data_IF_394710242936
#
_entry.id   IF_394710242936
#
_cell.length_a   1.000
_cell.length_b   1.000
_cell.length_c   1.000
_cell.angle_alpha   90.00
_cell.angle_beta   90.00
_cell.angle_gamma   90.00
#
_symmetry.space_group_name_H-M   'P 1'
#
loop_
_entity.id
_entity.type
_entity.pdbx_description
1 polymer ?
#
# COMPACT_ATOMS: atom_id res chain seq x y z
N UNK A 1 -27.14 20.62 -29.21
CA UNK A 1 -26.28 20.00 -28.22
C UNK A 1 -25.05 20.54 -28.06
N UNK A 2 -24.29 20.87 -27.09
CA UNK A 2 -22.65 21.02 -27.53
C UNK A 2 -21.96 19.85 -27.17
N UNK A 3 -20.87 20.19 -28.19
CA UNK A 3 -19.90 19.12 -28.34
C UNK A 3 -18.68 19.45 -27.37
N UNK A 4 -18.54 18.61 -26.59
CA UNK A 4 -17.18 18.76 -25.90
C UNK A 4 -15.87 19.34 -26.85
N UNK A 5 -15.05 19.94 -26.67
CA UNK A 5 -13.66 20.07 -27.07
C UNK A 5 -12.78 19.22 -27.86
N UNK A 6 -11.92 19.00 -28.43
CA UNK A 6 -10.48 17.92 -28.47
C UNK A 6 -9.80 18.44 -27.17
N UNK A 7 -9.55 17.25 -26.15
CA UNK A 7 -8.52 17.34 -25.42
C UNK A 7 -7.05 17.50 -25.96
N UNK A 8 -6.07 17.84 -26.41
CA UNK A 8 -5.05 17.90 -26.45
C UNK A 8 -4.06 17.10 -25.21
N UNK A 9 -3.14 15.92 -25.86
CA UNK A 9 -2.72 15.28 -24.54
C UNK A 9 -1.36 15.83 -24.62
N UNK A 10 -0.56 15.72 -23.75
CA UNK A 10 1.00 15.82 -23.74
C UNK A 10 1.97 14.36 -24.29
N UNK A 11 2.16 14.62 -25.37
CA UNK A 11 2.67 13.24 -25.74
C UNK A 11 3.60 12.56 -24.47
N UNK A 12 4.58 13.47 -24.14
CA UNK A 12 6.06 13.28 -23.61
C UNK A 12 5.59 12.84 -21.93
N UNK A 13 4.70 12.99 -21.47
CA UNK A 13 3.69 12.21 -20.40
C UNK A 13 3.08 11.09 -20.16
N UNK A 14 2.35 11.03 -21.28
CA UNK A 14 1.75 9.78 -21.91
C UNK A 14 2.80 8.88 -21.90
N UNK A 15 3.63 8.56 -22.46
CA UNK A 15 4.81 8.05 -23.08
C UNK A 15 5.23 7.39 -21.57
N UNK A 16 5.80 8.23 -20.66
CA UNK A 16 6.23 7.89 -19.73
C UNK A 16 5.56 6.89 -18.82
N UNK A 17 4.21 7.27 -18.37
CA UNK A 17 3.17 6.48 -17.86
C UNK A 17 2.84 5.41 -18.59
N UNK A 18 2.58 5.40 -19.88
CA UNK A 18 1.89 4.27 -20.30
C UNK A 18 3.67 4.07 -21.95
N UNK A 19 4.72 3.28 -21.41
CA UNK A 19 5.51 2.86 -22.42
C UNK A 19 5.08 1.80 -23.01
N UNK A 20 5.58 1.81 -24.42
CA UNK A 20 4.83 1.01 -25.00
C UNK A 20 5.00 -0.43 -25.34
N UNK A 21 4.22 -0.92 -24.41
CA UNK A 21 3.46 -2.22 -23.84
C UNK A 21 3.07 -2.50 -25.07
N UNK A 22 3.27 -3.58 -25.51
CA UNK A 22 2.14 -4.10 -26.78
C UNK A 22 1.37 -5.17 -25.95
N UNK A 23 0.04 -4.76 -25.80
CA UNK A 23 -1.15 -5.49 -25.92
C UNK A 23 -0.96 -6.71 -27.20
N UNK A 24 -0.80 -7.94 -26.82
CA UNK A 24 -1.35 -9.04 -27.45
C UNK A 24 -2.65 -9.09 -28.02
N UNK A 25 -3.20 -9.02 -29.26
CA UNK A 25 -4.64 -9.61 -29.43
C UNK A 25 -4.52 -11.03 -29.22
N UNK A 26 -5.03 -11.90 -28.36
CA UNK A 26 -5.58 -13.18 -28.19
C UNK A 26 -6.57 -13.41 -29.37
N UNK A 27 -6.20 -14.95 -29.94
CA UNK A 27 -6.79 -15.41 -31.60
C UNK A 27 -8.33 -15.71 -31.04
N UNK A 28 -8.45 -15.53 -30.12
CA UNK A 28 -9.89 -15.68 -29.20
C UNK A 28 -10.39 -14.98 -28.58
N UNK A 29 -11.96 -14.67 -27.90
CA UNK A 29 -12.47 -13.66 -27.15
C UNK A 29 -11.54 -13.74 -25.50
N UNK A 30 -10.96 -12.91 -25.23
CA UNK A 30 -10.92 -12.65 -23.73
C UNK A 30 -11.68 -13.43 -22.84
N UNK A 31 -11.35 -14.27 -22.20
CA UNK A 31 -12.42 -14.47 -21.11
C UNK A 31 -11.85 -13.72 -19.76
N UNK A 32 -11.99 -12.73 -19.05
CA UNK A 32 -11.77 -12.34 -17.68
C UNK A 32 -12.86 -12.48 -16.83
N UNK A 33 -13.01 -13.33 -15.72
CA UNK A 33 -13.46 -13.35 -14.65
C UNK A 33 -12.59 -13.07 -13.16
N UNK A 34 -11.67 -12.57 -13.04
CA UNK A 34 -10.79 -11.72 -12.48
C UNK A 34 -10.92 -10.41 -11.82
N UNK A 35 -11.19 -10.19 -10.73
CA UNK A 35 -11.50 -8.99 -9.96
C UNK A 35 -10.01 -7.83 -10.20
N UNK A 36 -10.21 -6.93 -10.69
CA UNK A 36 -9.23 -5.68 -10.54
C UNK A 36 -7.69 -6.00 -8.98
N UNK A 37 -6.66 -6.29 -9.59
CA UNK A 37 -6.02 -6.67 -8.53
C UNK A 37 -4.82 -5.86 -9.15
N UNK A 38 -5.37 -4.90 -8.09
CA UNK A 38 -4.23 -3.77 -8.17
C UNK A 38 -2.62 -3.68 -7.66
N UNK A 39 -2.18 -4.82 -7.85
CA UNK A 39 -0.60 -5.31 -7.64
C UNK A 39 -0.09 -4.78 -6.25
N UNK A 40 -0.53 -4.08 -5.56
CA UNK A 40 -0.18 -3.54 -4.28
C UNK A 40 -1.61 -4.57 -3.39
N UNK A 41 -0.60 -5.13 -2.44
CA UNK A 41 -0.50 -5.86 -1.54
C UNK A 41 -2.31 -5.07 -0.35
N UNK A 42 -2.46 -6.08 0.29
CA UNK A 42 -4.08 -5.93 0.82
C UNK A 42 -4.99 -6.19 -0.59
N UNK A 43 -6.20 -6.89 -0.03
CA UNK A 43 -7.13 -7.11 -0.84
C UNK A 43 -8.03 -6.20 -1.49
N UNK A 44 -7.48 -5.78 -3.01
CA UNK A 44 -8.29 -4.54 -3.55
C UNK A 44 -8.11 -3.28 -3.03
N UNK A 45 -7.37 -3.55 -1.95
CA UNK A 45 -7.21 -2.01 -1.08
C UNK A 45 -5.44 -1.47 -0.58
N UNK A 46 -4.45 -1.75 -2.02
CA UNK A 46 -3.00 -1.47 -1.95
C UNK A 46 -3.03 0.41 -1.26
N UNK A 47 -2.08 0.80 -1.43
CA UNK A 47 -1.85 1.83 -0.60
C UNK A 47 -0.79 2.59 -2.11
N UNK A 48 -0.84 3.57 -2.62
CA UNK A 48 -0.42 4.17 -3.56
C UNK A 48 0.22 5.90 -3.25
N UNK A 49 1.98 6.11 -2.85
CA UNK A 49 2.33 6.67 -2.58
C UNK A 49 1.86 8.44 -3.23
N UNK A 50 1.22 9.47 -2.87
CA UNK A 50 1.66 10.67 -3.11
C UNK A 50 2.57 11.49 -3.16
N UNK A 51 2.95 12.56 -4.25
CA UNK A 51 3.87 13.46 -4.09
C UNK A 51 4.67 13.59 -2.20
N UNK A 52 4.19 13.49 -1.13
CA UNK A 52 4.12 13.74 0.21
C UNK A 52 5.02 12.81 0.93
N UNK A 53 4.46 12.03 -0.02
CA UNK A 53 5.46 10.30 0.39
C UNK A 53 6.58 9.94 -0.43
N UNK A 54 6.71 10.42 -1.74
CA UNK A 54 7.94 10.46 -2.64
C UNK A 54 8.92 11.43 -2.39
N UNK A 55 8.52 13.09 -1.91
CA UNK A 55 9.42 13.57 -0.83
C UNK A 55 10.15 13.16 0.34
N UNK A 56 9.26 12.78 0.70
CA UNK A 56 9.46 11.86 2.50
C UNK A 56 10.88 10.78 1.57
N UNK A 57 10.17 9.72 1.02
CA UNK A 57 10.90 8.49 0.79
C UNK A 57 12.30 8.74 0.22
N UNK A 58 12.26 9.58 -0.28
CA UNK A 58 13.72 10.33 -1.18
C UNK A 58 14.80 10.86 -0.05
N UNK A 59 14.23 11.92 0.45
CA UNK A 59 14.94 12.61 1.87
C UNK A 59 15.39 11.66 3.05
N UNK A 60 14.38 10.38 3.29
CA UNK A 60 14.78 9.25 4.16
C UNK A 60 16.02 8.69 3.30
N UNK A 61 15.68 8.12 2.63
CA UNK A 61 16.43 7.55 1.84
C UNK A 61 17.89 7.88 1.54
N UNK A 62 18.23 9.05 1.48
CA UNK A 62 19.19 10.07 1.35
C UNK A 62 20.18 9.99 2.90
N UNK A 63 19.73 10.08 3.94
CA UNK A 63 19.77 10.09 4.82
C UNK A 63 20.50 8.61 5.76
N UNK A 64 19.78 7.46 4.88
CA UNK A 64 19.64 5.92 5.51
C UNK A 64 21.01 5.61 4.90
N UNK A 65 22.40 5.21 5.54
CA UNK A 65 23.59 5.14 5.73
C UNK A 65 23.18 3.29 4.95
N UNK A 66 22.99 3.37 3.82
CA UNK A 66 23.05 1.90 3.27
C UNK A 66 21.60 1.41 3.15
N UNK A 67 21.03 1.42 3.94
CA UNK A 67 19.27 0.56 3.79
C UNK A 67 18.66 1.58 3.54
N UNK A 68 18.65 1.58 1.71
CA UNK A 68 17.09 2.21 1.26
C UNK A 68 15.74 1.66 1.37
N UNK A 69 14.85 2.19 1.12
CA UNK A 69 13.40 1.78 1.68
C UNK A 69 12.59 1.89 -0.06
N UNK A 70 12.23 0.64 -0.82
CA UNK A 70 11.91 0.75 -1.94
C UNK A 70 10.42 2.09 -2.06
N UNK A 71 9.51 2.07 -3.55
CA UNK A 71 8.14 2.52 -3.29
C UNK A 71 7.66 1.23 -2.63
N UNK A 72 7.51 0.10 -3.38
CA UNK A 72 6.72 -1.27 -2.79
C UNK A 72 6.88 -1.61 -1.34
N UNK A 73 8.05 -1.02 -0.75
CA UNK A 73 8.07 -1.41 0.85
C UNK A 73 7.56 -0.69 1.46
N UNK A 74 7.41 0.87 1.24
CA UNK A 74 6.50 1.57 2.14
C UNK A 74 5.28 1.72 1.58
N UNK A 75 4.49 1.47 0.58
CA UNK A 75 3.53 1.27 -0.42
C UNK A 75 2.59 -0.22 0.64
N UNK A 76 3.73 -1.46 0.93
CA UNK A 76 3.07 -2.70 1.49
C UNK A 76 3.01 -1.86 3.38
N UNK A 77 4.20 -1.34 3.88
CA UNK A 77 3.64 -0.86 5.36
C UNK A 77 2.62 0.27 5.25
N UNK A 78 2.39 0.92 4.70
CA UNK A 78 1.56 2.51 4.81
C UNK A 78 0.36 1.59 4.49
N UNK A 79 -0.16 0.91 3.45
CA UNK A 79 -1.18 -0.17 3.48
C UNK A 79 -1.59 -0.61 4.36
N UNK A 80 -0.64 -1.64 4.85
CA UNK A 80 -0.88 -2.68 6.90
C UNK A 80 -1.40 -1.80 7.31
N UNK A 81 -0.66 -0.22 7.84
CA UNK A 81 -0.88 0.60 9.15
C UNK A 81 -2.46 1.48 8.26
N UNK A 82 -2.69 1.58 7.25
CA UNK A 82 -4.27 1.96 6.82
C UNK A 82 -5.30 0.96 6.94
N UNK A 83 -4.93 0.30 6.86
CA UNK A 83 -5.73 -1.39 6.90
C UNK A 83 -6.09 -1.75 8.40
N UNK A 84 -5.20 -1.31 8.98
CA UNK A 84 -5.07 -1.58 10.46
C UNK A 84 -5.97 -0.59 11.37
N UNK A 85 -5.91 0.26 10.46
CA UNK A 85 -7.19 1.45 11.85
C UNK A 85 -8.24 1.33 10.70
N UNK A 86 -8.41 1.26 9.47
CA UNK A 86 -9.70 1.26 8.99
C UNK A 86 -11.03 0.27 9.61
N UNK A 87 -10.15 -1.58 10.28
CA UNK A 87 -10.72 -2.55 10.41
C UNK A 87 -11.52 -2.01 11.89
N UNK A 88 -12.71 -1.68 11.97
CA UNK A 88 -13.09 -1.75 13.14
C UNK A 88 -13.53 -3.46 14.13
N UNK A 89 -13.22 -3.94 13.23
CA UNK A 89 -12.53 -5.42 14.09
C UNK A 89 -11.53 -6.25 12.87
N UNK A 90 -10.69 -6.51 13.41
CA UNK A 90 -9.64 -7.39 12.68
C UNK A 90 -10.02 -8.57 12.76
N UNK A 91 -9.90 -9.23 11.54
CA UNK A 91 -10.86 -11.00 11.32
C UNK A 91 -9.26 -11.37 12.01
N UNK A 92 -8.95 -12.89 12.93
CA UNK A 92 -7.96 -13.74 12.97
C UNK A 92 -7.56 -13.83 11.43
N UNK A 93 -7.73 -14.08 10.36
CA UNK A 93 -7.29 -14.75 9.48
C UNK A 93 -6.66 -13.88 8.73
N UNK A 94 -6.77 -12.29 9.15
CA UNK A 94 -6.06 -11.07 8.50
C UNK A 94 -4.50 -11.23 8.97
N UNK A 95 -4.32 -11.56 10.45
CA UNK A 95 -3.04 -11.26 11.31
C UNK A 95 -3.62 -12.53 12.07
N UNK A 96 -2.62 -14.22 12.21
CA UNK A 96 -2.68 -14.68 13.29
C UNK A 96 -3.41 -14.19 14.45
N UNK A 97 -3.97 -15.08 15.01
CA UNK A 97 -5.20 -15.11 16.36
C UNK A 97 -4.41 -14.38 18.00
N UNK A 98 -3.18 -14.13 17.58
CA UNK A 98 -2.99 -13.28 18.73
C UNK A 98 -2.85 -11.82 18.71
N UNK A 99 -3.32 -11.24 17.65
CA UNK A 99 -3.87 -9.71 17.34
C UNK A 99 -5.16 -9.04 17.75
N UNK A 100 -6.12 -10.06 18.10
CA UNK A 100 -7.29 -10.14 18.30
C UNK A 100 -7.65 -9.26 19.17
N UNK A 101 -7.42 -9.17 19.89
CA UNK A 101 -7.89 -8.41 21.54
C UNK A 101 -7.19 -7.29 21.79
N UNK A 102 -6.40 -6.41 20.91
CA UNK A 102 -5.88 -5.00 21.73
C UNK A 102 -6.27 -4.00 20.40
N UNK A 103 -7.25 -4.24 19.45
CA UNK A 103 -7.58 -3.25 18.43
C UNK A 103 -8.83 -2.29 18.73
N UNK A 104 -9.20 -2.06 19.45
CA UNK A 104 -10.25 -1.17 20.21
C UNK A 104 -10.44 0.02 20.30
N UNK A 105 -8.42 0.79 20.71
CA UNK A 105 -8.68 2.03 20.35
C UNK A 105 -7.43 3.02 19.85
N UNK A 106 -7.54 3.92 19.42
CA UNK A 106 -6.52 4.48 18.69
C UNK A 106 -5.70 5.38 19.90
N UNK A 107 -4.26 5.89 19.85
CA UNK A 107 -3.42 5.03 18.73
C UNK A 107 -3.20 4.38 19.60
N UNK A 108 -2.58 3.55 18.79
CA UNK A 108 -1.45 1.84 19.07
C UNK A 108 0.15 2.63 19.34
N UNK A 109 0.89 2.51 20.91
CA UNK A 109 2.21 2.96 20.32
C UNK A 109 2.92 1.44 19.70
N UNK A 110 4.10 2.15 19.21
CA UNK A 110 5.09 1.58 17.84
C UNK A 110 5.08 -0.04 18.50
N UNK A 111 4.82 -0.41 20.17
CA UNK A 111 5.15 -1.95 20.33
C UNK A 111 4.52 -2.63 19.68
N UNK A 112 2.85 -2.51 19.71
CA UNK A 112 1.79 -2.88 19.46
C UNK A 112 1.99 -3.63 17.55
N UNK A 113 2.21 -2.38 17.27
CA UNK A 113 2.89 -2.57 15.45
C UNK A 113 4.11 -3.34 15.21
N UNK A 114 4.98 -3.15 16.13
CA UNK A 114 6.43 -4.44 15.82
C UNK A 114 6.07 -5.63 15.89
N UNK A 115 5.14 -5.88 16.85
CA UNK A 115 4.77 -7.51 17.16
C UNK A 115 3.89 -8.08 16.04
N UNK A 116 3.05 -7.26 15.22
CA UNK A 116 2.43 -7.40 13.85
C UNK A 116 3.54 -7.75 12.82
N UNK A 117 4.40 -6.49 12.67
CA UNK A 117 5.66 -6.52 11.27
C UNK A 117 6.46 -8.05 11.63
N UNK A 118 6.31 -8.42 13.02
CA UNK A 118 7.44 -9.57 13.09
C UNK A 118 7.00 -10.50 12.87
N UNK A 119 5.60 -10.71 12.50
CA UNK A 119 5.00 -11.55 12.17
C UNK A 119 4.82 -12.43 10.73
N UNK A 120 5.17 -13.28 10.18
CA UNK A 120 4.91 -14.07 8.86
C UNK A 120 3.87 -12.96 8.30
N UNK A 121 3.61 -12.83 7.32
CA UNK A 121 2.22 -11.98 6.51
C UNK A 121 1.69 -13.66 5.77
N UNK A 122 0.29 -13.55 5.96
CA UNK A 122 -0.71 -14.39 5.43
C UNK A 122 -0.94 -14.37 4.59
N UNK A 123 -0.88 -15.52 3.64
CA UNK A 123 -1.28 -15.29 2.16
C UNK A 123 -2.88 -14.73 2.10
N UNK A 124 -3.70 -14.53 3.44
CA UNK A 124 -4.70 -14.06 2.76
C UNK A 124 -4.95 -12.68 2.82
N UNK A 125 -3.43 -11.99 2.99
CA UNK A 125 -3.42 -10.45 2.90
C UNK A 125 -3.24 -9.79 1.91
N UNK A 126 -3.14 -10.87 0.41
CA UNK A 126 -3.07 -10.68 -0.60
C UNK A 126 -4.24 -11.49 -1.81
N UNK A 127 -4.46 -10.39 -2.83
CA UNK A 127 -5.58 -10.56 -3.11
C UNK A 127 -5.60 -11.28 -4.56
N UNK A 128 -4.06 -11.71 -4.34
CA UNK A 128 -3.52 -13.32 -4.67
C UNK A 128 -4.13 -14.41 -4.60
N UNK A 129 -4.42 -14.46 -3.21
CA UNK A 129 -4.20 -16.03 -1.89
C UNK A 129 -2.93 -15.79 -1.86
N UNK A 130 -2.00 -15.54 -2.88
CA UNK A 130 -0.67 -15.36 -2.32
C UNK A 130 0.22 -14.66 -2.06
N UNK A 131 0.86 -15.00 -0.53
CA UNK A 131 2.00 -13.68 -0.74
C UNK A 131 3.71 -13.90 -1.46
N UNK A 132 3.38 -12.75 -2.69
CA UNK A 132 4.62 -12.45 -3.36
C UNK A 132 6.20 -12.47 -2.95
N UNK A 133 7.07 -12.69 -3.74
CA UNK A 133 8.25 -13.17 -3.50
C UNK A 133 9.24 -12.29 -2.90
N UNK A 134 8.60 -10.77 -3.70
CA UNK A 134 9.31 -9.45 -3.09
C UNK A 134 9.07 -9.53 -2.33
N UNK A 135 7.91 -9.63 -1.41
CA UNK A 135 7.62 -8.84 -0.01
C UNK A 135 8.79 -9.62 1.00
N UNK A 136 9.36 -8.03 1.79
CA UNK A 136 10.21 -8.57 2.50
C UNK A 136 10.12 -9.78 3.80
N UNK A 137 11.46 -9.92 3.93
CA UNK A 137 11.25 -10.86 5.42
C UNK A 137 10.95 -10.11 6.74
N UNK A 138 10.17 -10.67 7.45
CA UNK A 138 9.94 -10.06 9.15
C UNK A 138 10.63 -9.38 9.77
N UNK A 139 11.96 -9.45 9.74
CA UNK A 139 12.84 -8.69 10.25
C UNK A 139 13.44 -7.04 9.80
N UNK A 140 13.36 -7.44 8.38
CA UNK A 140 13.30 -6.34 7.67
C UNK A 140 12.18 -5.73 7.63
N UNK A 141 11.18 -6.13 7.40
CA UNK A 141 9.88 -5.31 7.43
C UNK A 141 9.53 -4.73 8.73
N UNK A 142 10.00 -5.02 10.25
CA UNK A 142 9.96 -4.35 11.43
C UNK A 142 10.82 -2.97 11.15
N UNK A 143 12.35 -3.02 10.50
CA UNK A 143 12.86 -2.29 10.50
C UNK A 143 12.32 -1.16 9.41
N UNK A 144 11.66 -1.45 8.34
CA UNK A 144 10.98 -0.75 7.52
C UNK A 144 9.80 0.04 7.79
N UNK A 145 8.92 -0.90 9.12
CA UNK A 145 7.93 -0.37 9.47
C UNK A 145 8.23 0.97 10.49
N UNK A 146 9.47 0.48 11.25
CA UNK A 146 10.00 1.63 12.20
C UNK A 146 9.91 3.11 11.89
N UNK A 147 11.13 2.84 10.59
CA UNK A 147 11.12 4.20 9.83
C UNK A 147 10.00 5.15 9.33
N UNK A 148 9.01 4.21 8.58
CA UNK A 148 7.90 4.71 8.22
C UNK A 148 6.72 5.32 9.12
N UNK A 149 6.86 4.99 10.10
CA UNK A 149 5.88 4.92 11.31
C UNK A 149 5.68 6.30 11.48
N UNK A 150 6.51 6.78 11.81
CA UNK A 150 6.52 8.27 12.29
C UNK A 150 5.66 9.13 11.41
N UNK A 151 6.57 9.12 9.87
CA UNK A 151 6.01 9.68 8.74
C UNK A 151 4.27 9.45 8.63
N UNK A 152 4.06 8.01 8.73
CA UNK A 152 2.22 7.74 8.46
C UNK A 152 1.53 8.53 9.37
N UNK A 153 2.27 8.13 10.97
CA UNK A 153 1.02 9.00 12.07
C UNK A 153 1.15 10.32 11.70
N UNK A 154 2.50 11.64 11.41
CA UNK A 154 1.86 12.49 11.18
C UNK A 154 0.85 12.65 10.44
N UNK A 155 1.12 11.89 8.86
CA UNK A 155 0.12 12.41 7.88
C UNK A 155 -1.21 11.74 8.46
N UNK A 156 -1.50 11.28 9.44
CA UNK A 156 -2.63 10.95 9.80
C UNK A 156 -3.50 12.24 11.21
N UNK A 157 -2.64 13.00 11.75
CA UNK A 157 -2.51 13.56 12.36
C UNK A 157 -2.94 15.04 11.61
N UNK A 158 -2.57 15.14 10.39
CA UNK A 158 -2.86 15.88 9.69
C UNK A 158 -4.69 16.21 9.11
N UNK A 159 -4.95 14.76 8.69
CA UNK A 159 -6.28 14.56 8.50
C UNK A 159 -7.33 14.43 9.44
N UNK A 160 -6.82 14.78 10.91
CA UNK A 160 -7.72 14.45 12.10
C UNK A 160 -8.16 13.12 12.26
N UNK A 161 -7.17 11.89 12.10
CA UNK A 161 -7.30 10.97 11.93
C UNK A 161 -7.96 9.73 10.94
N UNK A 162 -8.50 11.01 9.82
CA UNK A 162 -9.46 10.29 9.62
C UNK A 162 -8.37 9.48 8.06
N UNK A 163 -8.87 8.40 7.15
CA UNK A 163 -7.95 7.69 6.32
C UNK A 163 -7.51 8.38 5.49
N UNK A 164 -6.16 8.17 5.06
CA UNK A 164 -4.88 8.71 4.06
C UNK A 164 -5.91 8.68 2.71
N UNK A 165 -6.08 7.90 2.50
CA UNK A 165 -6.82 7.37 1.11
C UNK A 165 -8.20 8.12 0.56
N UNK A 166 -8.49 8.48 -0.50
CA UNK A 166 -9.84 9.20 -0.12
C UNK A 166 -11.22 8.01 -0.41
N UNK A 167 -11.83 7.93 0.21
CA UNK A 167 -13.25 7.24 0.53
C UNK A 167 -14.03 7.31 -1.04
N UNK A 168 -14.28 6.33 -1.69
CA UNK A 168 -15.97 6.96 -2.47
C UNK A 168 -16.73 7.09 -1.27
N UNK A 169 -17.64 7.63 -1.40
CA UNK A 169 -18.73 7.93 -0.58
C UNK A 169 -19.72 7.36 -1.32
#
# INVERSE_FOLDING_TARGET
IPTPGTLQLSDEHYTQLYPPLQWRDSEVYINTEKELDFGNVLSGDGYLLDETDADWLQSNNQVANGKTISEDDMELVMGIFEQLTGLQVIPAEVCGRSILIAARQEPRDWASYMILFSSKLAATCFASGMVPSWVPPPHSLVYIAQQVYPHWRHRRTLLDNSKLRPSHN
#
